data_IF_162321436956
#
_entry.id   IF_162321436956
#
_cell.length_a   1.000
_cell.length_b   1.000
_cell.length_c   1.000
_cell.angle_alpha   90.00
_cell.angle_beta   90.00
_cell.angle_gamma   90.00
#
_symmetry.space_group_name_H-M   'P 1'
#
loop_
_entity.id
_entity.type
_entity.pdbx_description
1 polymer ?
#
# COMPACT_ATOMS: atom_id res chain seq x y z
N UNK A 1 -28.48 51.52 -32.82
CA UNK A 1 -29.08 49.55 -31.67
C UNK A 1 -27.50 49.13 -31.51
N UNK A 2 -27.24 49.56 -30.43
CA UNK A 2 -25.64 49.02 -30.13
C UNK A 2 -26.47 47.61 -29.25
N UNK A 3 -26.17 46.39 -29.37
CA UNK A 3 -26.41 45.43 -28.95
C UNK A 3 -25.43 45.43 -27.57
N UNK A 4 -25.64 45.41 -26.23
CA UNK A 4 -25.19 45.54 -25.11
C UNK A 4 -25.13 44.25 -24.64
N UNK A 5 -24.47 43.24 -24.44
CA UNK A 5 -24.49 41.45 -24.10
C UNK A 5 -23.26 41.19 -23.04
N UNK A 6 -24.68 40.88 -22.05
CA UNK A 6 -24.42 41.25 -20.92
C UNK A 6 -23.09 39.92 -19.97
N UNK A 7 -22.55 40.05 -19.56
CA UNK A 7 -21.18 39.39 -19.37
C UNK A 7 -21.58 37.82 -18.62
N UNK A 8 -20.95 37.10 -19.00
CA UNK A 8 -21.40 35.76 -18.89
C UNK A 8 -21.74 35.17 -17.42
N UNK A 9 -22.51 34.98 -17.09
CA UNK A 9 -22.82 34.56 -15.34
C UNK A 9 -20.83 33.56 -14.39
N UNK A 10 -21.14 33.78 -13.61
CA UNK A 10 -19.89 32.96 -13.24
C UNK A 10 -20.13 31.41 -12.84
N UNK A 11 -18.97 30.48 -13.88
CA UNK A 11 -19.98 29.28 -13.54
C UNK A 11 -19.36 28.25 -12.11
N UNK A 12 -20.89 27.82 -11.42
CA UNK A 12 -21.16 27.18 -10.11
C UNK A 12 -19.69 26.15 -10.61
N UNK A 13 -18.60 26.42 -9.97
CA UNK A 13 -17.41 25.35 -9.53
C UNK A 13 -18.17 24.39 -8.61
N UNK A 14 -18.45 23.54 -9.36
CA UNK A 14 -18.79 21.64 -8.05
C UNK A 14 -17.92 21.45 -7.73
N UNK A 15 -18.00 21.62 -6.32
CA UNK A 15 -17.17 21.45 -5.29
C UNK A 15 -16.53 19.86 -5.65
N UNK A 16 -15.24 20.16 -5.63
CA UNK A 16 -14.61 18.52 -6.00
C UNK A 16 -14.74 17.67 -5.24
N UNK A 17 -14.82 16.57 -5.25
CA UNK A 17 -15.16 15.49 -4.57
C UNK A 17 -13.50 15.25 -3.74
N UNK A 18 -13.98 14.93 -2.52
CA UNK A 18 -13.34 14.40 -1.46
C UNK A 18 -12.28 13.70 -1.79
N UNK A 19 -11.99 12.73 -3.20
CA UNK A 19 -11.11 12.27 -3.46
C UNK A 19 -10.22 12.97 -4.94
N UNK A 20 -10.79 14.08 -5.04
CA UNK A 20 -9.59 14.94 -5.93
C UNK A 20 -9.26 15.73 -4.97
N UNK A 21 -9.93 16.31 -3.92
CA UNK A 21 -9.09 17.33 -2.92
C UNK A 21 -8.05 16.82 -2.29
N UNK A 22 -7.94 15.26 -2.17
CA UNK A 22 -6.68 14.73 -1.60
C UNK A 22 -6.01 14.38 -2.84
N UNK A 23 -6.31 13.98 -3.98
CA UNK A 23 -5.21 14.34 -5.20
C UNK A 23 -4.41 15.35 -5.13
N UNK A 24 -4.96 16.39 -5.12
CA UNK A 24 -4.48 18.02 -5.23
C UNK A 24 -3.68 17.94 -4.28
N UNK A 25 -4.15 17.51 -3.30
CA UNK A 25 -2.63 17.75 -2.01
C UNK A 25 -3.88 19.22 -1.13
N UNK A 26 -5.43 19.35 -1.13
CA UNK A 26 -5.65 20.17 -0.89
C UNK A 26 -6.05 19.77 0.71
N UNK A 27 -6.10 18.80 1.00
CA UNK A 27 -6.84 17.79 2.20
C UNK A 27 -5.50 16.97 2.68
N UNK A 28 -4.94 17.10 3.89
CA UNK A 28 -4.05 16.68 4.50
C UNK A 28 -4.10 15.74 5.34
N UNK A 29 -4.42 14.83 6.03
CA UNK A 29 -4.43 14.18 7.05
C UNK A 29 -3.01 14.23 7.91
N UNK A 30 -3.08 13.80 9.39
CA UNK A 30 -2.18 13.93 9.93
C UNK A 30 -2.19 12.40 10.79
N UNK A 31 -1.30 11.59 9.48
CA UNK A 31 -1.19 10.15 9.77
C UNK A 31 -0.02 9.81 11.03
N UNK A 32 0.76 10.56 11.47
CA UNK A 32 1.96 10.56 11.59
C UNK A 32 1.65 11.26 13.29
N UNK A 33 0.87 12.43 13.62
CA UNK A 33 0.56 12.70 14.42
C UNK A 33 -0.11 12.02 15.10
N UNK A 34 -1.27 10.90 14.84
CA UNK A 34 -2.02 10.37 15.47
C UNK A 34 -1.73 8.72 15.61
N UNK A 35 -0.30 8.73 15.40
CA UNK A 35 0.31 7.13 15.22
C UNK A 35 -0.41 6.28 16.56
N UNK A 36 -0.39 6.89 17.94
CA UNK A 36 -0.82 6.12 18.81
C UNK A 36 -2.21 5.26 18.53
N UNK A 37 -3.13 5.99 18.02
CA UNK A 37 -4.44 5.42 17.83
C UNK A 37 -4.22 4.07 16.69
N UNK A 38 -3.62 4.07 15.50
CA UNK A 38 -2.93 3.07 14.84
C UNK A 38 -2.10 2.04 15.24
N UNK A 39 -1.19 2.54 16.16
CA UNK A 39 -0.24 1.18 16.74
C UNK A 39 -1.59 0.75 17.57
N UNK A 40 -2.88 1.55 18.39
CA UNK A 40 -3.40 0.58 19.45
C UNK A 40 -4.26 -0.26 18.80
N UNK A 41 -4.87 0.27 17.11
CA UNK A 41 -5.55 -0.92 16.52
C UNK A 41 -4.92 -1.90 16.07
N UNK A 42 -3.59 -1.68 15.49
CA UNK A 42 -2.52 -3.25 15.25
C UNK A 42 -2.49 -3.64 16.26
N UNK A 43 -1.96 -3.26 17.97
CA UNK A 43 -2.10 -4.05 18.74
C UNK A 43 -3.26 -5.07 19.30
N UNK A 44 -4.39 -4.52 18.90
CA UNK A 44 -5.64 -4.81 19.06
C UNK A 44 -5.89 -6.21 18.33
N UNK A 45 -5.68 -5.89 16.61
CA UNK A 45 -5.56 -6.93 15.90
C UNK A 45 -4.60 -7.64 15.41
N UNK A 46 -3.02 -7.74 15.84
CA UNK A 46 -2.26 -8.69 16.37
C UNK A 46 -2.93 -8.99 17.63
N UNK A 47 -3.59 -8.90 18.83
CA UNK A 47 -3.58 -9.67 19.64
C UNK A 47 -4.86 -10.33 19.78
N UNK A 48 -6.10 -9.92 18.91
CA UNK A 48 -6.92 -11.00 18.26
C UNK A 48 -6.24 -12.33 17.35
N UNK A 49 -5.36 -12.01 16.83
CA UNK A 49 -4.63 -12.78 15.58
C UNK A 49 -3.69 -13.96 16.65
N UNK A 50 -3.00 -13.42 17.43
CA UNK A 50 -2.36 -14.36 18.96
C UNK A 50 -3.21 -14.79 19.61
N UNK A 51 -4.07 -14.49 19.74
CA UNK A 51 -5.34 -15.30 20.58
C UNK A 51 -5.61 -16.44 19.71
N UNK A 52 -6.35 -15.88 18.49
CA UNK A 52 -6.84 -16.88 17.47
C UNK A 52 -5.76 -18.36 17.69
N UNK A 53 -4.47 -17.87 17.13
CA UNK A 53 -3.69 -19.21 17.12
C UNK A 53 -3.22 -19.96 18.34
N UNK A 54 -3.48 -19.41 19.50
CA UNK A 54 -3.30 -20.04 20.67
C UNK A 54 -4.81 -20.74 20.81
N UNK A 55 -5.89 -20.21 20.57
CA UNK A 55 -6.90 -20.72 20.88
C UNK A 55 -7.42 -22.13 20.31
N UNK A 56 -7.40 -21.33 18.64
CA UNK A 56 -8.29 -22.47 17.91
C UNK A 56 -7.13 -22.75 16.93
N UNK A 57 -5.81 -22.61 17.39
CA UNK A 57 -4.76 -23.13 16.45
C UNK A 57 -4.67 -23.20 14.87
N UNK A 58 -4.01 -23.63 14.02
CA UNK A 58 -3.92 -23.30 12.62
C UNK A 58 -4.17 -25.26 12.26
N UNK A 59 -5.00 -25.11 11.13
CA UNK A 59 -5.38 -26.48 10.78
C UNK A 59 -4.48 -26.19 10.12
N UNK A 60 -3.61 -27.72 9.43
CA UNK A 60 -3.09 -27.83 8.89
C UNK A 60 -3.10 -28.87 7.87
N UNK A 61 -2.89 -28.75 6.79
CA UNK A 61 -3.71 -29.46 5.39
C UNK A 61 -2.75 -31.30 5.83
N UNK A 62 -3.52 -32.10 5.27
CA UNK A 62 -2.65 -33.59 5.15
C UNK A 62 -0.87 -33.22 4.96
N UNK A 63 -1.05 -32.23 3.59
CA UNK A 63 0.88 -31.96 3.28
C UNK A 63 1.62 -31.80 4.20
N UNK A 64 0.97 -31.05 5.05
CA UNK A 64 1.77 -30.87 6.25
C UNK A 64 1.80 -32.13 7.77
N UNK A 65 0.99 -32.25 7.74
CA UNK A 65 0.63 -33.53 8.65
C UNK A 65 0.94 -34.78 8.48
N UNK A 66 0.34 -35.29 7.38
CA UNK A 66 0.84 -36.56 6.43
C UNK A 66 -0.36 -36.84 6.66
N UNK A 67 -1.18 -37.78 5.71
CA UNK A 67 -2.45 -38.25 5.58
C UNK A 67 -2.61 -38.88 4.34
N UNK A 68 -3.95 -39.67 4.20
CA UNK A 68 -4.55 -40.49 2.85
C UNK A 68 -5.62 -39.00 2.54
N UNK A 69 -5.17 -39.47 1.01
CA UNK A 69 -6.18 -38.30 -0.07
C UNK A 69 -7.06 -39.49 -1.21
N UNK A 70 -8.02 -38.99 -0.83
CA UNK A 70 -8.98 -39.84 -1.87
C UNK A 70 -9.69 -38.62 -2.53
N UNK A 71 -9.70 -39.45 -3.94
CA UNK A 71 -10.30 -38.69 -4.83
C UNK A 71 -11.34 -39.06 -5.73
N UNK A 72 -12.71 -38.99 -5.99
CA UNK A 72 -13.43 -40.08 -7.02
C UNK A 72 -14.15 -38.87 -8.04
N UNK A 73 -15.22 -39.37 -8.96
CA UNK A 73 -15.95 -38.67 -9.64
C UNK A 73 -17.19 -38.78 -9.24
N UNK A 74 -17.56 -37.72 -8.75
CA UNK A 74 -19.32 -38.19 -8.49
C UNK A 74 -20.18 -36.44 -8.52
N UNK A 75 -21.01 -36.72 -9.14
CA UNK A 75 -22.02 -35.10 -9.03
C UNK A 75 -22.04 -34.00 -8.16
N UNK A 76 -21.79 -33.18 -8.51
CA UNK A 76 -21.66 -33.30 -6.89
C UNK A 76 -23.14 -32.10 -6.52
N UNK A 77 -23.92 -32.46 -5.26
CA UNK A 77 -25.02 -32.02 -4.67
C UNK A 77 -24.83 -31.55 -3.05
N UNK A 78 -26.07 -30.27 -2.85
CA UNK A 78 -25.66 -30.00 -2.02
C UNK A 78 -25.33 -30.78 -0.28
N UNK A 79 -25.88 -32.16 -0.60
CA UNK A 79 -25.61 -32.76 1.00
C UNK A 79 -24.76 -33.99 0.56
N UNK A 80 -23.75 -34.01 -0.67
CA UNK A 80 -22.38 -34.72 -1.05
C UNK A 80 -21.41 -35.08 -0.23
N UNK A 81 -21.62 -33.20 0.38
CA UNK A 81 -20.07 -33.76 1.44
C UNK A 81 -20.55 -34.13 2.84
N UNK A 82 -22.13 -34.12 3.47
CA UNK A 82 -22.30 -34.87 4.35
C UNK A 82 -22.60 -36.49 4.14
N UNK A 83 -23.36 -36.60 2.55
CA UNK A 83 -23.34 -37.97 2.47
C UNK A 83 -21.79 -38.83 2.60
N UNK A 84 -20.61 -38.21 1.63
CA UNK A 84 -19.57 -39.01 2.14
C UNK A 84 -18.43 -38.98 3.33
N UNK A 85 -19.11 -37.74 4.29
CA UNK A 85 -18.51 -37.61 5.65
C UNK A 85 -19.13 -39.14 6.59
N UNK A 86 -20.21 -38.98 6.54
CA UNK A 86 -20.94 -39.93 6.93
C UNK A 86 -20.64 -41.35 6.57
N UNK A 87 -20.69 -41.69 5.49
CA UNK A 87 -19.99 -42.72 4.46
C UNK A 87 -18.66 -43.26 5.24
N UNK A 88 -17.88 -42.12 4.89
CA UNK A 88 -16.35 -42.51 5.63
C UNK A 88 -16.32 -43.12 7.67
N UNK A 89 -17.11 -42.11 8.39
CA UNK A 89 -17.44 -42.45 9.66
C UNK A 89 -17.73 -43.35 9.97
N UNK A 90 -19.02 -44.24 9.06
CA UNK A 90 -19.94 -45.35 9.22
C UNK A 90 -18.69 -46.47 9.13
N UNK A 91 -17.43 -46.40 8.85
CA UNK A 91 -16.20 -47.73 8.32
C UNK A 91 -15.64 -48.20 9.53
N UNK A 92 -16.40 -47.50 10.63
CA UNK A 92 -15.88 -47.63 12.15
C UNK A 92 -14.59 -47.99 12.23
N UNK A 93 -13.41 -47.19 11.51
CA UNK A 93 -11.81 -46.96 11.88
C UNK A 93 -11.99 -45.98 13.15
N UNK A 94 -11.18 -46.18 14.08
CA UNK A 94 -11.27 -45.49 14.99
C UNK A 94 -10.89 -43.90 14.84
N UNK A 95 -10.46 -42.88 15.44
CA UNK A 95 -10.43 -41.90 15.46
C UNK A 95 -10.31 -40.76 13.82
N UNK A 96 -11.35 -41.47 12.86
CA UNK A 96 -11.33 -41.22 11.59
C UNK A 96 -12.02 -39.80 11.38
N UNK A 97 -11.47 -38.78 11.22
CA UNK A 97 -11.95 -37.29 11.11
C UNK A 97 -11.55 -37.06 9.86
N UNK A 98 -12.99 -37.45 8.63
CA UNK A 98 -12.74 -37.04 7.35
C UNK A 98 -12.76 -35.22 7.02
N UNK A 99 -12.36 -34.45 6.61
CA UNK A 99 -12.24 -33.46 5.82
C UNK A 99 -12.63 -33.97 4.15
N UNK A 100 -13.96 -33.32 3.74
CA UNK A 100 -14.54 -33.70 2.42
C UNK A 100 -14.76 -32.56 2.09
N UNK A 101 -14.61 -32.42 1.10
CA UNK A 101 -14.48 -31.21 -0.17
C UNK A 101 -14.93 -31.23 -1.80
N UNK A 102 -15.07 -30.34 -2.02
CA UNK A 102 -15.94 -30.89 -3.66
C UNK A 102 -14.80 -30.00 -4.45
N UNK A 103 -14.38 -30.59 -5.56
CA UNK A 103 -13.39 -29.73 -6.23
C UNK A 103 -13.96 -30.12 -7.76
N UNK A 104 -14.87 -28.69 -8.24
CA UNK A 104 -15.43 -28.57 -9.32
C UNK A 104 -17.13 -29.20 -8.72
N UNK A 105 -18.17 -29.18 -10.23
CA UNK A 105 -19.14 -29.53 -10.17
C UNK A 105 -19.14 -31.59 -10.50
N UNK A 106 -18.32 -32.45 -10.30
CA UNK A 106 -17.73 -33.24 -11.18
C UNK A 106 -16.78 -33.97 -9.93
N UNK A 107 -16.39 -33.88 -8.84
CA UNK A 107 -15.50 -34.17 -8.14
C UNK A 107 -15.53 -34.12 -6.73
N UNK A 108 -15.30 -35.21 -5.82
CA UNK A 108 -15.28 -34.92 -4.03
C UNK A 108 -13.80 -35.66 -3.47
N UNK A 109 -12.76 -34.69 -2.88
CA UNK A 109 -12.09 -34.88 -2.27
C UNK A 109 -12.42 -35.70 -0.77
N UNK A 110 -11.49 -36.15 -0.83
CA UNK A 110 -11.55 -36.91 0.85
C UNK A 110 -10.27 -36.94 1.64
N UNK A 111 -10.13 -36.26 2.79
CA UNK A 111 -8.90 -36.55 3.23
C UNK A 111 -9.23 -37.12 4.80
N UNK A 112 -8.13 -37.60 5.41
CA UNK A 112 -8.05 -38.54 6.33
C UNK A 112 -6.53 -38.15 6.89
N UNK A 113 -6.01 -38.60 7.86
CA UNK A 113 -5.15 -39.22 9.13
C UNK A 113 -4.47 -40.35 7.85
N UNK A 114 -3.29 -40.57 8.22
CA UNK A 114 -2.46 -42.22 7.26
C UNK A 114 -2.91 -42.59 8.36
N UNK A 115 -3.47 -43.85 6.50
CA UNK A 115 -4.00 -45.08 7.07
C UNK A 115 -3.06 -46.53 7.02
N UNK A 116 -3.30 -47.77 7.34
CA UNK A 116 -2.94 -48.64 7.60
C UNK A 116 -3.88 -48.99 6.19
N UNK A 117 -3.22 -50.26 5.18
CA UNK A 117 -3.60 -51.12 3.92
C UNK A 117 -5.02 -51.42 4.48
N UNK A 118 -5.45 -51.86 5.93
CA UNK A 118 -6.63 -52.37 6.33
C UNK A 118 -7.58 -51.31 5.83
N UNK A 119 -7.19 -50.56 6.38
CA UNK A 119 -8.39 -49.31 6.77
C UNK A 119 -8.28 -48.11 5.82
N UNK A 120 -7.52 -48.38 4.97
CA UNK A 120 -6.95 -47.62 3.24
C UNK A 120 -8.58 -48.73 2.27
N UNK A 121 -8.15 -49.84 2.56
CA UNK A 121 -9.41 -50.79 1.77
C UNK A 121 -11.07 -50.31 2.08
N UNK A 122 -10.94 -50.75 3.25
CA UNK A 122 -12.34 -50.14 3.96
C UNK A 122 -13.37 -48.86 3.55
N UNK A 123 -12.32 -47.43 3.69
CA UNK A 123 -12.71 -45.86 3.41
C UNK A 123 -12.57 -45.97 1.86
N UNK A 124 -11.34 -46.55 1.21
CA UNK A 124 -11.83 -46.68 -0.26
C UNK A 124 -13.01 -47.37 -0.79
N UNK A 125 -13.51 -48.27 -0.58
CA UNK A 125 -14.89 -49.24 -0.38
C UNK A 125 -15.74 -48.65 0.15
N UNK A 126 -15.57 -47.84 1.26
CA UNK A 126 -17.17 -47.08 1.39
C UNK A 126 -16.91 -45.37 0.36
N UNK A 127 -16.09 -44.84 -0.12
CA UNK A 127 -16.15 -44.12 -0.56
C UNK A 127 -16.43 -44.32 -2.34
N UNK A 128 -15.98 -45.47 -2.73
CA UNK A 128 -16.60 -46.22 -3.49
C UNK A 128 -18.10 -46.40 -4.18
N UNK A 129 -18.81 -47.14 -2.98
CA UNK A 129 -20.00 -47.02 -2.80
C UNK A 129 -20.97 -46.22 -2.77
N UNK A 130 -20.51 -45.09 -2.04
CA UNK A 130 -21.26 -43.76 -2.13
C UNK A 130 -21.23 -42.73 -2.95
N UNK A 131 -19.89 -43.41 -4.14
CA UNK A 131 -19.91 -42.93 -5.50
C UNK A 131 -20.51 -43.52 -6.34
N UNK A 132 -21.35 -44.89 -6.36
CA UNK A 132 -21.48 -45.62 -7.10
C UNK A 132 -20.75 -45.97 -8.10
N UNK A 133 -19.49 -45.79 -7.70
CA UNK A 133 -17.93 -46.42 -8.61
C UNK A 133 -17.76 -47.69 -8.02
N UNK A 134 -16.72 -47.76 -8.85
CA UNK A 134 -15.72 -49.08 -8.83
C UNK A 134 -14.25 -48.75 -7.29
N UNK A 135 -13.84 -49.19 -6.62
CA UNK A 135 -13.08 -48.79 -5.89
C UNK A 135 -12.09 -48.68 -6.51
N UNK A 136 -11.42 -49.32 -7.44
CA UNK A 136 -10.27 -49.30 -8.25
C UNK A 136 -10.08 -47.26 -9.59
N UNK A 137 -11.48 -47.21 -8.92
CA UNK A 137 -11.51 -45.64 -9.95
C UNK A 137 -11.79 -44.53 -8.75
N UNK A 138 -11.49 -45.21 -7.80
CA UNK A 138 -11.02 -43.84 -6.41
C UNK A 138 -9.62 -43.81 -6.41
N UNK A 139 -8.51 -42.48 -6.94
CA UNK A 139 -7.91 -42.31 -6.94
C UNK A 139 -7.59 -42.45 -5.31
N UNK A 140 -6.25 -42.46 -5.24
CA UNK A 140 -5.52 -42.82 -3.79
C UNK A 140 -3.92 -42.15 -3.84
N UNK A 141 -3.80 -41.48 -2.88
CA UNK A 141 -2.40 -40.74 -2.24
C UNK A 141 -2.09 -40.64 -0.87
N UNK A 142 -0.90 -40.94 -0.61
CA UNK A 142 -0.64 -41.16 0.54
C UNK A 142 0.38 -40.07 0.79
N UNK A 143 0.04 -39.20 1.69
CA UNK A 143 1.68 -38.33 2.33
C UNK A 143 1.53 -38.72 3.38
N UNK A 144 3.38 -39.43 3.29
CA UNK A 144 3.90 -39.43 4.56
C UNK A 144 4.12 -38.47 5.02
N UNK A 145 4.45 -38.57 6.39
CA UNK A 145 4.65 -37.74 7.80
C UNK A 145 5.99 -37.28 7.56
N UNK A 146 7.07 -37.78 7.27
CA UNK A 146 8.47 -37.56 6.83
C UNK A 146 8.57 -36.34 5.74
N UNK A 147 7.52 -36.50 4.70
CA UNK A 147 7.38 -35.57 3.77
C UNK A 147 6.90 -34.40 4.14
N UNK A 148 5.85 -34.58 4.95
CA UNK A 148 5.34 -33.47 5.20
C UNK A 148 6.13 -32.57 6.41
N UNK A 149 6.76 -32.81 7.51
CA UNK A 149 7.99 -31.96 7.86
C UNK A 149 9.15 -31.62 6.90
N UNK A 150 9.59 -32.95 6.18
CA UNK A 150 10.54 -31.86 5.00
C UNK A 150 9.74 -30.70 4.36
N UNK A 151 8.67 -30.43 3.96
CA UNK A 151 7.93 -29.01 3.71
C UNK A 151 7.62 -28.07 4.59
N UNK A 152 7.14 -28.20 6.26
CA UNK A 152 7.10 -27.41 6.82
C UNK A 152 8.57 -26.80 7.18
N UNK A 153 9.49 -27.59 7.65
CA UNK A 153 10.97 -27.10 7.31
C UNK A 153 11.39 -26.36 6.56
N UNK A 154 10.95 -26.58 5.26
CA UNK A 154 11.85 -25.77 3.50
C UNK A 154 10.69 -24.70 3.70
N UNK A 155 9.24 -24.68 3.73
CA UNK A 155 8.65 -23.16 3.94
C UNK A 155 8.91 -22.36 5.14
N UNK A 156 9.40 -23.26 6.19
CA UNK A 156 9.90 -22.14 7.63
C UNK A 156 11.54 -21.21 7.05
N UNK A 157 12.17 -22.57 6.10
CA UNK A 157 13.64 -21.64 6.19
C UNK A 157 13.43 -20.80 4.56
N UNK A 158 12.71 -20.61 4.33
CA UNK A 158 12.02 -20.14 3.18
C UNK A 158 11.52 -18.61 2.84
N UNK A 159 10.40 -18.73 4.65
CA UNK A 159 10.20 -17.45 5.33
C UNK A 159 11.32 -16.52 5.49
N UNK A 160 12.59 -17.13 6.28
CA UNK A 160 13.55 -16.71 6.96
C UNK A 160 14.27 -15.94 5.92
N UNK A 161 15.09 -17.09 4.80
CA UNK A 161 16.00 -16.51 4.15
C UNK A 161 14.87 -15.20 3.28
N UNK A 162 13.65 -15.19 2.94
CA UNK A 162 13.42 -14.10 2.55
C UNK A 162 12.80 -12.91 3.30
N UNK A 163 12.99 -13.23 4.42
CA UNK A 163 13.02 -11.84 5.34
C UNK A 163 14.06 -11.57 5.28
N UNK A 164 15.33 -11.89 5.26
CA UNK A 164 16.70 -11.63 5.55
C UNK A 164 17.13 -10.84 4.08
N UNK A 165 16.91 -11.42 2.97
CA UNK A 165 17.22 -11.05 1.81
C UNK A 165 16.64 -9.62 1.80
N UNK A 166 15.32 -9.75 2.19
CA UNK A 166 14.22 -8.40 2.18
C UNK A 166 14.92 -7.80 2.58
N UNK A 167 15.42 -7.90 3.96
CA UNK A 167 15.95 -6.56 4.58
C UNK A 167 17.19 -6.36 4.45
N UNK A 168 18.04 -7.18 3.44
CA UNK A 168 19.11 -6.36 3.25
C UNK A 168 19.21 -5.64 2.45
N UNK A 169 17.83 -6.25 1.17
CA UNK A 169 17.78 -5.16 -0.04
C UNK A 169 17.29 -3.83 0.39
N UNK A 170 16.69 -3.61 1.49
CA UNK A 170 16.14 -2.12 1.47
C UNK A 170 17.36 -1.58 2.00
N UNK A 171 18.13 -2.19 3.47
CA UNK A 171 19.05 -1.59 3.50
C UNK A 171 20.85 -0.83 2.79
N UNK A 172 20.32 -1.89 1.54
CA UNK A 172 21.63 -1.80 0.68
C UNK A 172 21.10 -0.30 -0.47
N UNK A 173 19.67 -0.59 -0.84
CA UNK A 173 18.81 0.92 -1.36
C UNK A 173 18.63 1.92 -1.03
N UNK A 174 18.14 1.60 0.27
CA UNK A 174 18.10 3.26 1.05
C UNK A 174 19.50 3.51 1.74
N UNK A 175 20.22 2.48 2.21
CA UNK A 175 21.64 2.56 3.14
C UNK A 175 21.12 3.60 4.41
N UNK A 176 20.07 2.88 4.99
CA UNK A 176 19.74 3.31 5.77
C UNK A 176 19.04 2.00 6.97
N UNK A 177 19.20 1.70 8.28
CA UNK A 177 19.10 0.88 9.04
C UNK A 177 17.77 0.64 8.72
N UNK A 178 17.62 1.85 9.82
CA UNK A 178 16.10 2.38 10.38
C UNK A 178 14.68 1.73 9.36
N UNK A 179 15.44 1.90 8.11
CA UNK A 179 13.91 1.96 7.05
C UNK A 179 13.61 0.45 6.85
N UNK A 180 14.77 -0.61 6.89
CA UNK A 180 15.08 -1.68 6.72
C UNK A 180 14.02 -2.27 8.03
N UNK A 181 14.96 -1.86 9.10
CA UNK A 181 13.78 -2.04 10.41
C UNK A 181 12.02 -1.99 10.57
N UNK A 182 11.86 -0.91 9.71
CA UNK A 182 10.45 -0.19 9.87
C UNK A 182 9.91 -1.16 8.94
N UNK A 183 10.28 -1.54 7.57
CA UNK A 183 9.57 -2.49 6.64
C UNK A 183 9.39 -3.94 7.71
N UNK A 184 10.33 -4.06 7.96
CA UNK A 184 10.58 -5.95 8.52
C UNK A 184 9.33 -5.94 9.45
N UNK A 185 9.19 -5.24 10.44
CA UNK A 185 8.46 -4.73 11.56
C UNK A 185 7.19 -5.28 10.78
N UNK A 186 6.55 -4.50 9.83
CA UNK A 186 5.46 -4.13 8.84
C UNK A 186 5.00 -5.74 8.33
N UNK A 187 6.44 -6.03 7.76
CA UNK A 187 6.04 -7.30 7.33
C UNK A 187 5.44 -8.73 8.05
N UNK A 188 6.06 -8.46 9.46
CA UNK A 188 5.84 -9.46 10.56
C UNK A 188 4.39 -8.97 10.64
N UNK A 189 4.15 -8.17 10.89
CA UNK A 189 2.74 -7.65 11.45
C UNK A 189 2.02 -8.00 10.09
N UNK A 190 1.82 -8.09 9.22
CA UNK A 190 0.72 -8.94 7.89
C UNK A 190 1.27 -10.27 8.21
N UNK A 191 2.07 -10.97 8.50
CA UNK A 191 2.44 -12.57 8.43
C UNK A 191 1.30 -12.71 9.50
N UNK A 192 1.73 -12.29 10.84
CA UNK A 192 0.90 -12.65 12.04
C UNK A 192 -0.54 -12.18 11.78
N UNK A 193 -1.12 -10.93 10.98
CA UNK A 193 -2.28 -10.73 10.88
C UNK A 193 -3.12 -11.75 9.77
N UNK A 194 -2.54 -12.24 8.83
CA UNK A 194 -2.86 -13.06 7.83
C UNK A 194 -2.90 -14.90 8.28
N UNK A 195 -2.07 -15.22 9.14
CA UNK A 195 -2.20 -16.33 9.62
C UNK A 195 -2.84 -16.58 11.06
N UNK A 196 -2.93 -15.06 11.72
CA UNK A 196 -4.00 -15.75 12.57
C UNK A 196 -5.24 -15.02 12.22
N UNK A 197 -5.63 -14.50 10.68
CA UNK A 197 -7.15 -14.75 10.13
C UNK A 197 -7.54 -16.23 10.02
N UNK A 198 -6.14 -16.82 9.30
CA UNK A 198 -6.30 -18.49 9.10
C UNK A 198 -7.34 -18.98 10.26
N UNK A 199 -6.17 -18.68 11.63
CA UNK A 199 -6.86 -19.33 12.40
C UNK A 199 -7.77 -19.46 13.19
N UNK A 200 -8.82 -18.13 13.10
CA UNK A 200 -9.56 -17.19 13.77
C UNK A 200 -11.14 -18.28 12.65
N UNK A 201 -10.62 -18.55 11.44
CA UNK A 201 -11.98 -18.46 10.16
C UNK A 201 -11.77 -19.88 10.36
N UNK A 202 -10.52 -20.61 10.49
CA UNK A 202 -10.34 -22.31 10.76
C UNK A 202 -10.14 -22.97 8.94
N UNK A 203 -9.56 -21.87 8.19
CA UNK A 203 -8.89 -22.25 7.02
C UNK A 203 -8.04 -23.50 7.16
N UNK A 204 -7.76 -24.38 5.97
CA UNK A 204 -6.74 -25.31 5.88
C UNK A 204 -5.62 -23.99 5.28
N UNK A 205 -4.17 -24.47 6.24
CA UNK A 205 -3.22 -23.97 5.82
C UNK A 205 -2.26 -25.04 5.17
N UNK A 206 -2.79 -24.62 3.46
CA UNK A 206 -1.80 -25.49 2.68
C UNK A 206 -0.79 -25.35 1.84
N UNK A 207 0.32 -25.76 1.22
CA UNK A 207 1.50 -25.12 0.07
C UNK A 207 0.94 -24.06 -0.67
N UNK A 208 -0.01 -23.81 -1.59
CA UNK A 208 -0.75 -22.81 -2.09
C UNK A 208 -0.67 -21.79 -0.89
N UNK A 209 -1.22 -21.91 0.53
CA UNK A 209 -1.19 -20.90 1.22
C UNK A 209 -0.08 -20.22 1.70
N UNK A 210 1.21 -20.97 1.77
CA UNK A 210 2.56 -20.59 1.98
C UNK A 210 3.04 -19.82 0.49
N UNK A 211 2.83 -20.40 -0.42
CA UNK A 211 2.89 -19.50 -1.88
C UNK A 211 2.56 -18.08 -1.65
N UNK A 212 1.04 -18.42 -1.51
CA UNK A 212 0.59 -16.59 -0.80
C UNK A 212 1.13 -15.52 -0.44
N UNK A 213 0.76 -16.26 1.02
CA UNK A 213 1.97 -15.21 2.31
C UNK A 213 2.89 -15.25 1.50
N UNK A 214 3.94 -16.06 1.05
CA UNK A 214 5.24 -15.51 0.60
C UNK A 214 5.46 -13.94 -0.71
N UNK A 215 4.38 -15.05 -1.79
CA UNK A 215 4.05 -13.60 -2.73
C UNK A 215 3.29 -12.02 -1.80
N UNK A 216 2.49 -12.38 -0.73
CA UNK A 216 2.03 -11.38 -0.53
C UNK A 216 3.13 -10.41 0.45
N UNK A 217 3.80 -11.10 0.70
CA UNK A 217 5.07 -10.51 1.78
C UNK A 217 6.01 -9.11 0.33
N UNK A 218 6.05 -9.71 -0.62
CA UNK A 218 6.77 -9.03 -2.17
C UNK A 218 5.74 -8.04 -2.16
N UNK A 219 4.46 -8.08 -2.05
CA UNK A 219 3.64 -7.33 -2.65
C UNK A 219 3.32 -5.93 -1.55
N UNK A 220 3.42 -6.77 -0.29
CA UNK A 220 3.35 -5.11 0.99
C UNK A 220 4.76 -4.64 0.66
N UNK A 221 5.74 -5.13 0.30
CA UNK A 221 7.35 -4.69 0.19
C UNK A 221 7.38 -3.62 -0.62
N UNK A 222 6.58 -3.53 -1.74
CA UNK A 222 6.73 -2.93 -2.88
C UNK A 222 5.87 -1.71 -2.51
N UNK A 223 4.74 -1.37 -1.48
CA UNK A 223 4.04 -0.48 -1.17
C UNK A 223 4.57 0.26 -0.08
N UNK A 224 5.53 -0.40 0.89
CA UNK A 224 6.54 -0.05 1.85
C UNK A 224 7.46 0.93 1.11
N UNK A 225 8.18 0.63 -0.26
CA UNK A 225 9.34 0.83 -0.91
C UNK A 225 8.59 2.39 -1.49
N UNK A 226 7.76 2.25 -1.90
CA UNK A 226 7.28 3.61 -2.43
C UNK A 226 6.76 4.66 -1.63
N UNK A 227 6.15 4.24 -0.30
CA UNK A 227 6.52 5.06 0.54
C UNK A 227 7.46 5.94 1.20
N UNK A 228 8.92 5.19 1.38
CA UNK A 228 10.29 5.50 2.04
C UNK A 228 10.51 5.58 0.61
N UNK A 229 10.52 5.49 -0.56
CA UNK A 229 11.24 6.47 -1.12
C UNK A 229 10.74 8.31 -1.18
N UNK A 230 9.89 8.02 -1.43
CA UNK A 230 8.91 9.56 -0.91
C UNK A 230 8.92 10.32 0.19
N UNK A 231 9.28 9.55 1.34
CA UNK A 231 9.68 10.21 2.33
C UNK A 231 11.23 10.75 2.29
N UNK A 232 11.81 9.86 2.18
CA UNK A 232 13.77 9.90 1.41
C UNK A 232 13.63 11.12 0.67
N UNK A 233 12.87 11.60 -0.40
CA UNK A 233 12.19 12.65 -1.41
C UNK A 233 12.23 13.50 -0.93
N UNK A 234 11.18 13.55 0.27
CA UNK A 234 10.76 15.11 1.13
C UNK A 234 11.69 15.10 2.31
N UNK A 235 12.19 14.23 2.52
CA UNK A 235 13.76 14.81 3.99
C UNK A 235 14.31 15.13 3.13
N UNK A 236 15.10 15.09 2.15
CA UNK A 236 15.75 15.87 1.17
C UNK A 236 16.08 17.52 1.65
N UNK A 237 14.46 17.55 1.84
CA UNK A 237 14.62 19.12 1.49
C UNK A 237 13.73 19.84 2.62
N UNK A 238 14.04 19.11 4.00
CA UNK A 238 13.89 19.39 5.40
C UNK A 238 14.29 20.90 5.67
N UNK A 239 15.87 21.38 5.35
CA UNK A 239 16.13 22.46 5.81
C UNK A 239 15.60 23.73 5.00
N UNK A 240 15.39 23.73 3.59
CA UNK A 240 14.72 24.47 2.60
C UNK A 240 13.38 24.82 3.00
N UNK A 241 12.56 23.90 3.47
CA UNK A 241 10.99 23.84 4.04
C UNK A 241 10.47 23.82 4.87
N UNK A 242 12.07 23.80 5.79
CA UNK A 242 12.07 24.50 7.54
C UNK A 242 10.65 23.42 8.06
N UNK A 243 10.21 21.98 7.90
CA UNK A 243 9.87 20.97 8.55
C UNK A 243 9.68 20.62 9.31
N UNK A 244 9.72 19.20 10.19
CA UNK A 244 10.06 18.16 10.74
C UNK A 244 10.51 17.16 9.89
N UNK A 245 10.99 16.09 10.53
CA UNK A 245 10.75 14.66 10.17
C UNK A 245 9.81 13.99 9.55
N UNK A 246 8.89 14.26 10.91
CA UNK A 246 7.46 13.57 11.00
C UNK A 246 6.44 14.61 9.86
N UNK A 247 6.97 15.69 10.23
CA UNK A 247 5.65 16.62 8.93
C UNK A 247 6.01 16.28 7.77
N UNK A 248 7.45 15.98 6.88
CA UNK A 248 7.98 15.27 5.54
C UNK A 248 7.38 14.47 5.45
N UNK A 249 7.22 13.23 6.20
CA UNK A 249 7.03 11.69 6.41
C UNK A 249 5.67 11.76 6.16
N UNK A 250 5.03 12.47 7.18
CA UNK A 250 3.36 12.51 6.93
C UNK A 250 3.00 13.61 5.38
N UNK A 251 3.67 14.42 5.00
CA UNK A 251 3.26 14.71 3.58
C UNK A 251 3.61 14.01 2.03
N UNK A 252 4.83 12.94 2.65
CA UNK A 252 4.92 11.98 1.64
C UNK A 252 3.88 10.87 1.61
N UNK A 253 3.41 10.34 2.91
CA UNK A 253 1.98 9.31 3.15
C UNK A 253 0.88 10.14 2.19
N UNK A 254 0.45 11.12 2.35
CA UNK A 254 -0.86 12.01 1.79
C UNK A 254 -0.14 12.25 -0.35
N UNK A 255 0.90 12.50 0.13
CA UNK A 255 1.28 12.57 -1.53
C UNK A 255 1.37 10.88 -2.02
N UNK A 256 1.36 9.65 -1.41
CA UNK A 256 1.38 8.65 -2.36
C UNK A 256 0.01 8.21 -1.84
N UNK A 257 -0.72 8.53 -1.28
CA UNK A 257 -2.06 7.48 -0.32
C UNK A 257 -3.35 6.90 -1.68
N UNK A 258 -3.10 8.22 -2.65
CA UNK A 258 -4.29 8.08 -3.82
C UNK A 258 -3.73 6.47 -4.79
N UNK A 259 -2.40 6.86 -4.70
CA UNK A 259 -1.34 5.71 -5.51
C UNK A 259 -1.29 4.58 -4.91
N UNK A 260 -1.57 4.54 -3.57
CA UNK A 260 -1.20 2.92 -2.55
C UNK A 260 -2.81 2.79 -2.86
N UNK A 261 -3.95 3.40 -2.46
CA UNK A 261 -5.41 3.05 -2.64
C UNK A 261 -5.48 2.45 -4.16
N UNK A 262 -5.06 3.38 -5.10
CA UNK A 262 -5.64 3.01 -6.37
C UNK A 262 -4.79 1.24 -6.88
N UNK A 263 -3.32 1.46 -6.38
CA UNK A 263 -2.50 0.03 -6.92
C UNK A 263 -3.44 -1.25 -5.80
N UNK A 264 -3.74 -1.52 -4.56
CA UNK A 264 -4.48 -2.10 -3.93
C UNK A 264 -5.48 -2.53 -4.34
N UNK A 265 -6.61 -1.56 -4.66
CA UNK A 265 -8.07 -1.48 -5.04
C UNK A 265 -7.69 -2.50 -6.32
N UNK A 266 -6.68 -2.07 -7.50
CA UNK A 266 -6.86 -3.14 -8.68
C UNK A 266 -6.05 -4.60 -8.70
N UNK A 267 -4.57 -4.60 -7.40
CA UNK A 267 -4.72 -5.58 -6.99
C UNK A 267 -5.21 -6.92 -6.51
N UNK A 268 -6.43 -6.02 -5.44
CA UNK A 268 -7.36 -6.92 -4.77
C UNK A 268 -8.62 -7.68 -5.75
N UNK A 269 -8.60 -6.87 -6.81
CA UNK A 269 -10.18 -7.24 -7.73
C UNK A 269 -9.61 -7.98 -8.33
N UNK A 270 -8.56 -9.07 -9.24
CA UNK A 270 -8.09 -10.25 -9.88
C UNK A 270 -8.38 -11.24 -8.64
N UNK A 271 -7.68 -11.10 -7.25
CA UNK A 271 -7.59 -11.89 -6.35
C UNK A 271 -8.95 -12.05 -5.77
N UNK A 272 -9.68 -11.26 -5.76
CA UNK A 272 -11.14 -11.52 -5.12
C UNK A 272 -11.98 -12.11 -5.96
N UNK A 273 -11.63 -11.99 -7.59
CA UNK A 273 -12.59 -12.99 -8.80
C UNK A 273 -11.69 -14.26 -8.37
N UNK A 274 -10.77 -13.87 -8.36
CA UNK A 274 -9.64 -15.85 -7.87
C UNK A 274 -10.76 -16.29 -6.58
N UNK A 275 -10.67 -15.73 -5.37
CA UNK A 275 -11.29 -16.08 -4.05
C UNK A 275 -12.85 -16.36 -4.87
N UNK A 276 -13.58 -15.84 -5.20
CA UNK A 276 -14.89 -15.61 -5.70
C UNK A 276 -14.47 -17.48 -6.33
N UNK A 277 -14.28 -17.50 -7.82
CA UNK A 277 -14.38 -18.43 -8.45
C UNK A 277 -14.27 -19.81 -7.55
N UNK A 278 -12.85 -20.03 -6.54
CA UNK A 278 -12.42 -21.23 -6.01
C UNK A 278 -13.38 -21.22 -5.29
N UNK A 279 -14.02 -20.93 -4.45
CA UNK A 279 -15.31 -20.80 -3.63
C UNK A 279 -16.79 -20.94 -3.85
N UNK A 280 -17.09 -20.49 -5.10
CA UNK A 280 -18.52 -20.79 -5.54
C UNK A 280 -18.46 -21.36 -7.04
N UNK A 281 -17.21 -21.79 -7.60
CA UNK A 281 -17.41 -22.28 -9.23
C UNK A 281 -16.68 -23.14 -8.49
N UNK A 282 -15.49 -23.07 -8.20
CA UNK A 282 -14.32 -24.27 -8.44
C UNK A 282 -14.96 -25.63 -6.87
N UNK A 283 -15.16 -24.76 -6.07
CA UNK A 283 -15.22 -26.02 -5.14
C UNK A 283 -13.46 -25.33 -3.90
N UNK A 284 -13.60 -25.77 -2.82
CA UNK A 284 -12.65 -26.44 -1.97
C UNK A 284 -11.63 -26.39 -2.54
N UNK A 285 -10.19 -25.78 -2.64
CA UNK A 285 -9.07 -26.26 -2.95
C UNK A 285 -7.94 -25.12 -3.31
N UNK A 286 -6.84 -25.80 -4.38
CA UNK A 286 -5.25 -24.98 -3.51
C UNK A 286 -6.07 -23.23 -3.88
N UNK A 287 -6.59 -22.96 -5.07
CA UNK A 287 -7.50 -21.72 -5.34
C UNK A 287 -8.09 -20.87 -4.98
N UNK A 288 -8.60 -21.85 -3.70
CA UNK A 288 -9.32 -20.78 -2.78
C UNK A 288 -8.30 -20.73 -1.64
N UNK A 289 -7.56 -21.76 -1.24
CA UNK A 289 -6.24 -21.27 -0.41
C UNK A 289 -5.57 -20.12 -0.76
N UNK A 290 -4.75 -20.25 -1.63
CA UNK A 290 -4.02 -19.12 -2.49
C UNK A 290 -4.91 -17.72 -2.46
N UNK A 291 -6.35 -17.55 -3.19
CA UNK A 291 -7.00 -17.06 -3.10
C UNK A 291 -6.76 -15.72 -1.84
N UNK A 292 -7.25 -16.19 -0.67
CA UNK A 292 -8.00 -16.24 0.16
C UNK A 292 -6.23 -15.48 1.02
N UNK A 293 -5.72 -16.09 1.24
CA UNK A 293 -4.03 -15.44 1.16
C UNK A 293 -3.73 -14.46 1.05
N UNK A 294 -3.71 -14.50 -0.56
CA UNK A 294 -3.80 -13.33 -1.17
C UNK A 294 -4.58 -12.28 -1.17
N UNK A 295 -5.77 -12.31 -0.54
CA UNK A 295 -6.46 -11.04 -0.11
C UNK A 295 -6.79 -10.52 0.95
N UNK A 296 -6.42 -11.72 1.99
CA UNK A 296 -6.09 -10.89 3.37
C UNK A 296 -5.08 -10.45 3.59
N UNK A 297 -3.69 -10.75 2.93
CA UNK A 297 -2.65 -10.27 2.71
C UNK A 297 -1.98 -9.01 2.52
N UNK A 298 -3.12 -8.58 1.14
CA UNK A 298 -3.07 -7.61 0.42
C UNK A 298 -3.71 -6.61 1.25
N UNK A 299 -4.82 -6.81 1.94
CA UNK A 299 -5.35 -5.76 2.90
C UNK A 299 -4.63 -5.24 4.08
N UNK A 300 -3.77 -5.88 4.70
CA UNK A 300 -2.71 -6.01 5.92
C UNK A 300 -2.06 -5.70 5.50
N UNK A 301 -1.01 -5.33 3.62
CA UNK A 301 -0.23 -4.68 3.45
C UNK A 301 -0.06 -3.31 3.37
N UNK A 302 -1.12 -3.10 2.29
CA UNK A 302 -1.74 -1.55 2.48
C UNK A 302 -2.09 -1.22 3.61
N UNK A 303 -2.72 -1.52 5.06
CA UNK A 303 -2.90 -1.05 5.86
C UNK A 303 -1.90 -0.43 6.76
N UNK A 304 -0.62 -1.49 6.23
CA UNK A 304 0.80 -1.58 7.40
C UNK A 304 1.46 -0.60 7.37
N UNK A 305 1.70 -0.77 5.48
CA UNK A 305 2.80 0.32 4.65
C UNK A 305 2.58 2.10 5.47
N UNK A 306 1.29 2.49 5.28
CA UNK A 306 0.97 3.54 5.26
C UNK A 306 0.84 3.68 7.42
N UNK A 307 0.03 2.91 8.05
CA UNK A 307 0.08 2.90 9.92
C UNK A 307 0.86 2.43 10.39
N UNK A 308 1.74 1.43 9.70
CA UNK A 308 2.38 1.31 10.67
C UNK A 308 3.92 0.78 10.40
N UNK A 309 4.50 1.08 9.08
CA UNK A 309 6.13 1.37 8.44
C UNK A 309 6.03 2.28 8.55
N UNK A 310 5.59 3.56 7.85
CA UNK A 310 6.00 4.86 8.11
C UNK A 310 5.88 5.34 9.55
N UNK A 311 4.82 5.83 9.95
CA UNK A 311 5.02 6.03 11.50
C UNK A 311 6.01 5.18 12.51
N UNK A 312 6.36 4.65 11.98
CA UNK A 312 7.58 4.29 12.81
C UNK A 312 8.91 4.38 13.08
N UNK A 313 9.07 4.71 11.54
CA UNK A 313 10.28 5.15 10.50
C UNK A 313 10.11 6.48 11.21
N UNK A 314 9.55 7.33 11.18
CA UNK A 314 9.16 8.71 11.85
C UNK A 314 10.01 8.73 12.97
N UNK A 315 9.25 7.65 13.60
CA UNK A 315 9.68 7.72 15.53
C UNK A 315 11.41 7.45 15.52
N UNK A 316 11.50 6.51 14.79
CA UNK A 316 12.81 5.95 14.68
C UNK A 316 13.94 6.96 14.28
N UNK A 317 13.32 7.53 13.19
CA UNK A 317 14.60 8.81 12.81
C UNK A 317 14.16 9.64 13.73
N UNK A 318 13.26 10.58 14.15
CA UNK A 318 13.22 11.44 15.50
C UNK A 318 14.07 11.08 16.36
N UNK A 319 14.36 9.95 16.78
CA UNK A 319 15.43 10.01 18.02
C UNK A 319 17.04 9.82 17.34
N UNK A 320 17.15 10.28 16.35
CA UNK A 320 18.45 10.71 15.88
C UNK A 320 18.69 11.88 16.55
N UNK A 321 19.86 12.45 17.01
CA UNK A 321 20.71 13.13 17.76
C UNK A 321 20.49 14.60 16.48
N UNK A 322 20.70 14.62 15.90
CA UNK A 322 20.70 15.52 14.33
C UNK A 322 19.04 15.76 13.93
N UNK A 323 18.20 15.04 13.94
CA UNK A 323 16.87 14.99 13.66
C UNK A 323 15.99 15.91 14.89
N UNK A 324 16.87 15.23 15.95
CA UNK A 324 16.32 16.05 17.37
C UNK A 324 16.76 17.47 17.84
N UNK A 325 17.72 17.86 17.11
CA UNK A 325 18.19 19.21 17.44
C UNK A 325 17.65 19.91 15.85
N UNK A 326 17.82 19.58 15.29
CA UNK A 326 16.47 19.99 13.74
C UNK A 326 15.43 20.24 14.46
N UNK A 327 14.29 19.67 14.90
CA UNK A 327 13.43 20.33 15.27
C UNK A 327 13.26 20.76 16.64
N UNK A 328 14.37 21.27 17.98
CA UNK A 328 14.10 22.00 18.47
C UNK A 328 15.01 23.35 17.87
N UNK A 329 15.58 23.36 16.55
CA UNK A 329 15.59 24.69 16.11
C UNK A 329 14.55 24.72 15.49
N UNK A 330 13.53 24.56 14.70
CA UNK A 330 12.46 24.73 14.07
C UNK A 330 11.52 25.19 15.08
N UNK A 331 11.27 24.68 16.23
CA UNK A 331 10.52 24.89 17.44
C UNK A 331 10.82 26.32 17.96
N UNK A 332 12.15 26.97 18.27
CA UNK A 332 12.55 28.04 18.77
C UNK A 332 12.67 28.93 17.45
N UNK A 333 12.45 29.09 16.46
CA UNK A 333 11.72 29.88 15.11
C UNK A 333 10.64 29.82 14.77
N UNK A 334 9.86 28.78 15.46
CA UNK A 334 8.38 29.19 15.27
C UNK A 334 7.47 29.68 16.39
N UNK A 335 8.26 29.73 17.62
CA UNK A 335 8.37 30.25 18.84
C UNK A 335 8.34 32.03 18.50
N UNK A 336 10.03 32.34 18.04
CA UNK A 336 10.27 33.44 17.90
C UNK A 336 9.55 34.45 17.04
N UNK A 337 9.09 33.78 15.84
CA UNK A 337 7.89 34.33 14.91
C UNK A 337 6.65 34.39 15.33
N UNK A 338 5.99 33.89 16.48
CA UNK A 338 4.91 33.68 16.99
C UNK A 338 5.10 35.41 18.08
N UNK A 339 5.64 35.45 18.97
CA UNK A 339 6.45 36.17 19.58
C UNK A 339 6.49 37.83 18.80
N UNK A 340 7.30 37.77 17.46
CA UNK A 340 6.80 39.00 17.03
C UNK A 340 5.82 39.11 16.18
N UNK A 341 4.89 38.04 16.06
CA UNK A 341 3.59 38.41 15.32
C UNK A 341 2.32 38.72 16.76
N UNK A 342 2.65 38.32 17.92
CA UNK A 342 1.73 38.56 18.98
C UNK A 342 2.33 39.90 19.84
N UNK A 343 3.87 40.23 19.28
CA UNK A 343 4.02 41.95 19.46
C UNK A 343 2.94 42.91 19.33
N UNK A 344 2.03 43.87 20.22
CA UNK A 344 1.55 44.71 19.63
C UNK A 344 2.18 45.25 19.00
N UNK A 345 2.22 46.00 17.73
CA UNK A 345 2.81 47.28 17.06
C UNK A 345 2.46 48.26 18.17
N UNK A 346 3.39 48.36 18.77
CA UNK A 346 3.70 50.14 19.61
C UNK A 346 3.44 50.84 18.27
N UNK A 347 2.52 51.75 18.23
CA UNK A 347 2.01 52.65 17.01
C UNK A 347 2.69 53.86 18.40
N UNK A 348 4.02 53.92 17.24
CA UNK A 348 4.26 55.03 17.72
C UNK A 348 3.86 56.38 18.18
N UNK A 349 2.77 56.22 19.45
CA UNK A 349 1.86 57.66 19.97
C UNK A 349 2.91 58.21 20.32
N UNK A 350 2.68 59.68 19.85
CA UNK A 350 3.66 61.20 20.29
C UNK A 350 5.23 61.27 19.46
N UNK A 351 4.66 61.76 18.24
CA UNK A 351 5.31 62.79 17.82
C UNK A 351 4.50 64.00 18.21
N UNK A 352 4.58 64.95 18.39
CA UNK A 352 3.53 65.93 18.60
C UNK A 352 3.52 66.65 17.47
N UNK A 353 2.45 67.06 16.61
CA UNK A 353 2.14 67.80 15.75
C UNK A 353 2.49 69.10 16.40
N UNK A 354 3.04 69.71 15.15
CA UNK A 354 3.47 70.92 15.17
C UNK A 354 1.90 71.74 14.88
N UNK A 355 1.19 72.54 16.08
CA UNK A 355 0.51 73.38 15.66
C UNK A 355 0.68 74.52 14.33
N UNK A 356 -0.97 74.61 13.32
CA UNK A 356 -0.39 74.71 12.21
C UNK A 356 -0.46 76.51 12.49
N UNK A 357 0.75 77.30 11.97
CA UNK A 357 1.23 78.51 11.64
C UNK A 357 0.21 78.99 10.68
N UNK A 358 -0.66 80.23 11.20
CA UNK A 358 -1.50 81.02 10.91
C UNK A 358 -0.68 81.73 9.75
N UNK A 359 -0.63 81.78 8.36
CA UNK A 359 -0.07 82.57 7.06
C UNK A 359 -1.17 83.36 6.93
N UNK A 360 -1.05 84.65 7.12
CA UNK A 360 -1.35 86.02 6.83
C UNK A 360 -2.01 86.04 4.77
N UNK A 361 -2.64 86.32 4.34
CA UNK A 361 -2.89 86.72 3.26
C UNK A 361 -2.25 88.43 3.14
N UNK A 362 -1.44 87.89 1.96
CA UNK A 362 -1.36 89.52 1.08
C UNK A 362 -0.60 89.14 -0.03
N UNK A 363 -1.65 89.77 -0.85
CA UNK A 363 -1.20 89.72 -2.37
C UNK A 363 -1.07 91.13 -2.77
N UNK A 364 -0.70 91.36 -3.84
CA UNK A 364 -0.08 90.65 -4.97
C UNK A 364 1.28 91.78 -5.64
N UNK A 365 2.09 91.15 -6.18
CA UNK A 365 3.26 91.95 -7.49
C UNK A 365 4.08 91.47 -8.39
N UNK A 366 4.01 91.25 -9.45
CA UNK A 366 4.69 91.56 -10.38
C UNK A 366 6.54 90.74 -10.59
N UNK A 367 6.46 90.28 -11.69
CA UNK A 367 7.93 90.24 -12.51
C UNK A 367 8.58 88.91 -12.30
N UNK A 368 8.65 87.82 -13.76
CA UNK A 368 9.79 87.27 -14.23
C UNK A 368 10.65 87.58 -14.36
N UNK A 369 12.12 86.62 -14.95
CA UNK A 369 12.27 85.88 -15.39
C UNK A 369 13.28 85.00 -14.64
N UNK A 370 14.18 83.99 -14.53
CA UNK A 370 15.03 83.34 -15.55
C UNK A 370 15.87 82.06 -14.63
N UNK A 371 15.75 80.93 -15.39
CA UNK A 371 16.46 80.07 -14.96
C UNK A 371 16.98 78.37 -14.04
N UNK A 372 16.68 77.60 -15.18
CA UNK A 372 16.58 76.03 -14.80
C UNK A 372 18.24 75.40 -14.27
N UNK A 373 18.12 74.19 -13.24
CA UNK A 373 17.91 73.38 -14.03
C UNK A 373 17.80 71.72 -13.18
N UNK A 374 17.17 71.16 -13.53
CA UNK A 374 17.77 69.51 -13.26
C UNK A 374 17.30 68.80 -12.27
N UNK A 375 15.99 68.19 -12.43
CA UNK A 375 15.32 67.03 -11.63
C UNK A 375 15.44 65.75 -12.88
N UNK A 376 16.45 64.89 -12.17
CA UNK A 376 16.60 63.58 -12.94
C UNK A 376 14.92 62.40 -12.41
N UNK A 377 14.11 62.45 -13.43
CA UNK A 377 12.96 61.03 -13.08
C UNK A 377 13.61 60.20 -13.02
N UNK A 378 13.17 58.77 -11.89
CA UNK A 378 13.91 58.05 -12.25
C UNK A 378 12.57 56.68 -12.97
N UNK A 379 13.56 56.07 -14.06
CA UNK A 379 12.89 55.54 -15.08
C UNK A 379 12.28 54.34 -14.41
N UNK A 380 10.64 54.13 -14.89
CA UNK A 380 10.19 53.02 -14.37
C UNK A 380 10.15 52.37 -15.34
N UNK A 381 10.36 50.59 -14.79
CA UNK A 381 11.15 49.62 -15.63
C UNK A 381 9.40 48.69 -16.15
N UNK A 382 8.65 48.79 -17.13
CA UNK A 382 8.05 48.02 -17.77
C UNK A 382 8.18 46.33 -17.85
N UNK A 383 7.71 45.73 -17.47
CA UNK A 383 7.56 44.33 -17.64
C UNK A 383 7.21 43.92 -18.86
N UNK A 384 8.07 43.26 -19.72
CA UNK A 384 7.11 42.64 -21.29
C UNK A 384 5.74 41.78 -20.98
N UNK A 385 4.79 42.23 -21.31
CA UNK A 385 3.87 41.19 -21.94
C UNK A 385 4.26 39.89 -22.90
N UNK A 386 3.30 38.82 -22.72
CA UNK A 386 3.97 37.61 -23.69
C UNK A 386 2.85 38.05 -24.92
N UNK A 387 3.86 37.48 -26.11
CA UNK A 387 3.36 37.60 -27.40
C UNK A 387 2.08 36.25 -28.04
N UNK A 388 0.90 36.69 -28.72
CA UNK A 388 0.10 35.86 -29.10
C UNK A 388 0.34 35.38 -30.08
N UNK A 389 0.29 33.99 -29.85
CA UNK A 389 0.37 32.99 -31.37
C UNK A 389 -0.85 33.24 -32.28
N UNK A 390 -0.10 33.44 -33.56
CA UNK A 390 -1.36 33.86 -34.62
C UNK A 390 -1.72 31.88 -34.94
N UNK A 391 -2.81 32.04 -35.42
CA UNK A 391 -3.24 30.45 -35.83
C UNK A 391 -3.30 31.01 -37.26
N UNK A 392 -2.89 29.16 -37.70
CA UNK A 392 -3.08 29.11 -39.37
C UNK A 392 -3.50 28.29 -39.40
N UNK A 393 -4.82 27.59 -39.81
CA UNK A 393 -5.67 26.73 -40.42
C UNK A 393 -5.05 26.61 -42.15
N UNK A 394 -4.61 25.64 -42.15
CA UNK A 394 -4.78 24.68 -43.65
C UNK A 394 -4.80 23.33 -43.81
N UNK A 395 -5.64 22.85 -44.18
CA UNK A 395 -6.03 21.46 -44.75
C UNK A 395 -4.88 20.99 -45.64
N UNK A 396 -4.87 19.70 -45.47
CA UNK A 396 -5.10 18.99 -46.80
C UNK A 396 -4.27 17.32 -46.07
N UNK A 397 -4.76 16.59 -46.68
CA UNK A 397 -5.03 15.28 -46.96
C UNK A 397 -3.62 14.82 -47.00
N UNK A 398 -4.00 13.19 -47.01
CA UNK A 398 -3.10 12.16 -47.09
C UNK A 398 -1.51 11.91 -46.87
N UNK A 399 -0.94 10.98 -46.08
CA UNK A 399 0.16 10.18 -46.80
C UNK A 399 0.56 9.64 -44.78
N UNK A 400 0.25 8.02 -45.26
CA UNK A 400 0.69 6.99 -44.43
C UNK A 400 2.01 7.02 -44.37
N UNK A 401 3.09 7.54 -43.50
CA UNK A 401 5.07 7.23 -43.62
C UNK A 401 5.32 6.09 -42.37
N UNK A 402 5.91 5.59 -42.70
CA UNK A 402 6.49 3.70 -42.33
C UNK A 402 7.11 4.48 -40.89
N UNK A 403 6.94 4.30 -39.38
CA UNK A 403 8.19 4.14 -38.65
C UNK A 403 10.03 4.05 -38.74
N UNK A 404 10.67 5.09 -38.33
CA UNK A 404 11.71 5.06 -38.60
C UNK A 404 12.33 4.36 -37.79
N UNK A 405 13.05 3.45 -37.75
CA UNK A 405 13.90 2.49 -37.13
C UNK A 405 14.88 3.23 -36.43
N UNK A 406 15.29 3.83 -34.97
CA UNK A 406 16.46 4.27 -34.06
C UNK A 406 17.44 3.36 -34.35
N UNK A 407 18.38 3.63 -34.90
CA UNK A 407 19.99 3.05 -35.02
C UNK A 407 20.63 3.37 -33.73
N UNK A 408 21.10 2.54 -32.71
CA UNK A 408 22.21 2.57 -31.92
C UNK A 408 23.57 2.84 -32.32
N UNK A 409 24.24 3.86 -31.69
CA UNK A 409 25.81 3.82 -32.00
C UNK A 409 26.14 2.60 -31.57
N UNK A 410 27.27 2.14 -32.35
CA UNK A 410 28.05 1.07 -31.93
C UNK A 410 29.16 1.27 -31.33
N UNK A 411 30.07 0.92 -30.05
CA UNK A 411 31.01 1.32 -29.92
C UNK A 411 32.35 0.82 -30.54
N UNK A 412 33.40 1.39 -30.88
CA UNK A 412 34.41 0.36 -31.37
C UNK A 412 35.54 -0.14 -30.34
N UNK A 413 36.24 -1.45 -31.23
CA UNK A 413 36.54 -2.59 -30.42
C UNK A 413 38.29 -1.96 -29.40
N UNK A 414 38.31 -1.84 -28.21
CA UNK A 414 39.28 -1.90 -27.57
C UNK A 414 40.91 -2.48 -28.18
N UNK A 415 41.34 -1.52 -28.59
CA UNK A 415 43.19 -2.42 -28.97
C UNK A 415 43.83 -2.94 -27.77
N UNK A 416 43.78 -4.07 -27.94
CA UNK A 416 45.26 -4.56 -27.24
C UNK A 416 46.37 -3.90 -26.89
N UNK A 417 46.25 -3.37 -25.73
CA UNK A 417 48.39 -2.86 -25.63
C UNK A 417 48.54 -3.93 -24.44
N UNK A 418 49.97 -4.46 -24.87
CA UNK A 418 51.27 -4.96 -24.63
C UNK A 418 51.23 -4.83 -22.82
#
# INVERSE_FOLDING_TARGET
MTDTQAPPAPATTKKAGIAHRLYTGEISYDFIGHRTRWYVVSAVLLTISLAALLFFRLDLGIEFRGGSDFQTKVAVTESTVGDFRQAVQATGVPNLTPVVTTVGSDKVRVQVRSLTVAEQTLVRGAIAKEAGTAPDQVAYQLIGASWGRQITQQAAIALVVFLVLVGLLIWLYFRDWKMSVAALVALLHDLVLTVGIYALVGFTVTPATMIGILTILGYSLYDTVVVFDKVRENVAELETRRVSYSEAANNAVNQVLIRSLNTTIIGVLPVAALLFAGVFVLGSGPLEDLGLALFVGMVAGAYSSIFIATPLLAQLKEREPAMAEHRRRLERRRSRAADKAGAPTRRSAGAPVPAPAVVAVSNPGEAAPDEAPGVRIARTVALPEPAAAADRNDTAEGAVRPAATRTQPTRPPRSRRK
#
